data_IF_895508630634
#
_entry.id   IF_895508630634
#
_cell.length_a   1.000
_cell.length_b   1.000
_cell.length_c   1.000
_cell.angle_alpha   90.00
_cell.angle_beta   90.00
_cell.angle_gamma   90.00
#
_symmetry.space_group_name_H-M   'P 1'
#
loop_
_entity.id
_entity.type
_entity.pdbx_description
1 polymer ?
#
# COMPACT_ATOMS: atom_id res chain seq x y z
N UNK A 1 8.72 -12.94 -36.04
CA UNK A 1 8.09 -12.21 -34.70
C UNK A 1 7.82 -13.72 -34.06
N UNK A 2 8.97 -13.65 -33.03
CA UNK A 2 8.96 -14.19 -31.50
C UNK A 2 8.32 -14.27 -30.48
N UNK A 3 7.08 -14.37 -30.31
CA UNK A 3 6.09 -14.42 -29.18
C UNK A 3 6.88 -15.14 -28.03
N UNK A 4 7.87 -14.29 -27.22
CA UNK A 4 7.89 -14.23 -25.47
C UNK A 4 7.20 -15.03 -24.98
N UNK A 5 6.67 -16.27 -25.03
CA UNK A 5 5.85 -16.96 -23.49
C UNK A 5 7.05 -16.71 -22.43
N UNK A 6 7.04 -16.17 -21.26
CA UNK A 6 7.78 -16.28 -20.08
C UNK A 6 7.64 -17.89 -19.73
N UNK A 7 8.40 -18.36 -19.45
CA UNK A 7 8.72 -19.44 -18.79
C UNK A 7 8.02 -20.17 -17.15
N UNK A 8 7.06 -20.88 -16.69
CA UNK A 8 6.99 -20.96 -15.05
C UNK A 8 7.50 -20.37 -14.12
N UNK A 9 9.33 -21.10 -14.27
CA UNK A 9 10.07 -20.69 -13.14
C UNK A 9 10.26 -19.60 -13.48
N UNK A 10 10.46 -18.25 -14.53
CA UNK A 10 10.41 -16.97 -14.35
C UNK A 10 9.25 -16.39 -13.32
N UNK A 11 7.96 -16.83 -13.47
CA UNK A 11 6.71 -15.94 -12.93
C UNK A 11 7.28 -16.39 -11.60
N UNK A 12 7.31 -17.95 -11.51
CA UNK A 12 7.64 -18.11 -9.91
C UNK A 12 8.83 -17.61 -9.32
N UNK A 13 9.61 -17.18 -9.45
CA UNK A 13 10.82 -16.61 -8.97
C UNK A 13 10.72 -15.36 -8.79
N UNK A 14 10.15 -14.29 -9.59
CA UNK A 14 9.46 -13.19 -9.07
C UNK A 14 8.21 -12.95 -8.07
N UNK A 15 7.30 -13.55 -8.21
CA UNK A 15 6.15 -13.76 -7.19
C UNK A 15 6.87 -13.28 -5.82
N UNK A 16 7.79 -13.98 -4.95
CA UNK A 16 7.81 -13.82 -3.88
C UNK A 16 8.70 -12.35 -3.61
N UNK A 17 9.33 -11.90 -4.26
CA UNK A 17 9.84 -10.48 -4.39
C UNK A 17 8.40 -9.53 -4.56
N UNK A 18 7.44 -10.03 -5.11
CA UNK A 18 6.64 -9.15 -5.23
C UNK A 18 5.56 -8.84 -3.97
N UNK A 19 5.15 -10.06 -3.42
CA UNK A 19 4.90 -10.33 -2.22
C UNK A 19 5.19 -9.89 -1.51
N UNK A 20 6.74 -10.28 -1.29
CA UNK A 20 7.02 -9.35 0.33
C UNK A 20 7.08 -8.45 -0.25
N UNK A 21 7.59 -7.43 -0.92
CA UNK A 21 7.10 -5.72 -1.29
C UNK A 21 6.27 -5.20 -1.38
N UNK A 22 4.72 -6.17 -1.59
CA UNK A 22 3.46 -5.50 -0.87
C UNK A 22 3.01 -5.86 0.34
N UNK A 23 3.61 -6.81 1.27
CA UNK A 23 3.72 -7.12 2.96
C UNK A 23 4.25 -5.47 3.22
N UNK A 24 5.47 -5.20 3.02
CA UNK A 24 6.31 -4.29 3.57
C UNK A 24 5.64 -3.19 3.13
N UNK A 25 4.99 -3.16 2.18
CA UNK A 25 4.53 -1.73 1.84
C UNK A 25 3.00 -1.25 2.69
N UNK A 26 2.17 -2.79 2.56
CA UNK A 26 1.08 -3.16 3.64
C UNK A 26 1.46 -2.13 5.07
N UNK A 27 2.86 -2.65 5.30
CA UNK A 27 3.06 -2.66 6.84
C UNK A 27 3.23 -1.10 6.80
N UNK A 28 4.32 -0.49 6.06
CA UNK A 28 5.05 0.91 5.90
C UNK A 28 3.34 1.35 6.26
N UNK A 29 2.37 1.16 5.15
CA UNK A 29 0.88 2.16 5.56
C UNK A 29 0.12 1.85 6.07
N UNK A 30 0.11 1.03 7.09
CA UNK A 30 -0.66 0.63 8.33
C UNK A 30 0.69 1.83 9.73
N UNK A 31 1.58 1.57 9.23
CA UNK A 31 1.95 2.07 10.65
C UNK A 31 2.03 4.38 10.35
N UNK A 32 1.60 4.36 8.88
CA UNK A 32 1.76 6.24 8.73
C UNK A 32 0.04 6.18 9.32
N UNK A 33 -0.74 5.38 8.86
CA UNK A 33 -2.28 5.63 9.22
C UNK A 33 -2.34 5.44 10.13
N UNK A 34 -1.83 4.87 11.27
CA UNK A 34 -1.57 4.88 12.89
C UNK A 34 -1.17 5.92 13.34
N UNK A 35 -0.41 6.82 13.00
CA UNK A 35 0.35 7.93 13.89
C UNK A 35 -0.24 9.06 13.06
N UNK A 36 -1.53 8.90 11.62
CA UNK A 36 -2.04 10.08 11.31
C UNK A 36 -3.51 9.82 12.23
N UNK A 37 -3.51 8.66 12.39
CA UNK A 37 -5.13 8.47 13.55
C UNK A 37 -4.44 9.11 14.78
N UNK A 38 -3.88 8.78 15.66
CA UNK A 38 -3.28 9.22 16.59
C UNK A 38 -3.08 10.62 16.54
N UNK A 39 -2.72 11.87 15.48
CA UNK A 39 -2.84 12.90 15.91
C UNK A 39 -4.11 13.14 15.45
N UNK A 40 -4.66 12.53 15.01
CA UNK A 40 -6.51 13.22 14.55
C UNK A 40 -7.04 12.76 15.47
N UNK A 41 -7.22 12.03 16.33
CA UNK A 41 -7.97 11.50 17.04
C UNK A 41 -7.14 12.04 18.90
N UNK A 42 -7.96 12.97 19.72
CA UNK A 42 -7.98 13.84 20.75
C UNK A 42 -7.35 12.68 22.34
N UNK A 43 -6.58 11.89 21.94
CA UNK A 43 -5.95 11.11 22.90
C UNK A 43 -6.76 9.91 23.64
N UNK A 44 -8.47 9.72 23.06
CA UNK A 44 -8.97 9.72 23.92
C UNK A 44 -9.36 7.81 22.64
N UNK A 45 -8.77 8.33 21.44
CA UNK A 45 -8.98 6.58 20.96
C UNK A 45 -7.66 6.78 20.40
N UNK A 46 -6.85 5.99 20.88
CA UNK A 46 -5.08 6.28 20.22
C UNK A 46 -4.97 4.85 18.96
N UNK A 47 -6.25 4.10 18.91
CA UNK A 47 -5.82 3.30 18.12
C UNK A 47 -7.31 3.40 16.80
N UNK A 48 -7.05 3.44 15.77
CA UNK A 48 -8.24 3.30 14.67
C UNK A 48 -9.38 2.35 14.70
N UNK A 49 -10.87 3.40 14.44
CA UNK A 49 -12.11 2.13 14.69
C UNK A 49 -11.82 0.57 13.58
N UNK A 50 -11.76 -0.50 14.31
CA UNK A 50 -11.68 -1.62 13.81
C UNK A 50 -13.55 -1.77 13.37
N UNK A 51 -13.18 -2.48 11.86
CA UNK A 51 -14.57 -2.25 11.35
C UNK A 51 -15.21 -3.09 12.00
N UNK A 52 -15.11 -3.95 12.95
CA UNK A 52 -15.89 -5.00 14.22
C UNK A 52 -16.21 -4.50 15.55
N UNK A 53 -15.51 -2.67 15.54
CA UNK A 53 -15.93 -2.43 16.93
C UNK A 53 -17.44 -1.65 16.87
N UNK A 54 -17.76 -2.26 18.01
CA UNK A 54 -18.96 -2.46 18.59
C UNK A 54 -19.41 -0.85 18.78
N UNK A 55 -18.64 -0.44 19.75
CA UNK A 55 -18.46 1.39 20.64
C UNK A 55 -18.45 2.29 19.36
N UNK A 56 -17.90 2.27 18.11
CA UNK A 56 -18.61 3.31 17.15
C UNK A 56 -19.80 3.28 15.93
N UNK A 57 -20.14 4.02 15.47
CA UNK A 57 -21.45 4.52 14.32
C UNK A 57 -21.09 4.19 13.37
N UNK A 58 -21.94 3.42 12.53
CA UNK A 58 -21.39 3.43 11.01
C UNK A 58 -20.84 3.90 10.35
N UNK A 59 -21.31 5.48 10.60
CA UNK A 59 -20.56 6.66 9.79
C UNK A 59 -19.34 6.61 10.00
N UNK A 60 -18.96 6.44 11.39
CA UNK A 60 -17.54 7.14 11.98
C UNK A 60 -16.36 6.02 11.70
N UNK A 61 -17.14 4.69 11.60
CA UNK A 61 -15.81 3.33 11.00
C UNK A 61 -16.02 3.60 9.54
N UNK A 62 -16.80 4.40 8.64
CA UNK A 62 -16.94 4.11 7.04
C UNK A 62 -15.99 5.39 6.82
N UNK A 63 -16.00 6.62 7.76
CA UNK A 63 -15.27 7.34 7.54
C UNK A 63 -13.99 7.30 7.58
N UNK A 64 -13.65 6.30 8.78
CA UNK A 64 -12.30 5.91 8.97
C UNK A 64 -11.62 5.14 7.94
N UNK A 65 -12.40 4.05 7.46
CA UNK A 65 -12.57 3.63 6.15
C UNK A 65 -11.80 3.89 4.85
N UNK A 66 -12.83 5.29 4.56
CA UNK A 66 -12.27 6.43 3.69
C UNK A 66 -10.85 7.13 3.51
N UNK A 67 -10.59 7.60 4.86
CA UNK A 67 -9.28 8.24 5.68
C UNK A 67 -8.22 6.62 5.09
N UNK A 68 -8.59 5.77 5.35
CA UNK A 68 -7.73 4.47 5.63
C UNK A 68 -6.94 4.24 3.90
N UNK A 69 -8.30 4.51 3.28
CA UNK A 69 -8.26 4.01 1.59
C UNK A 69 -7.46 5.34 1.03
N UNK A 70 -7.37 6.98 1.61
CA UNK A 70 -7.24 7.64 1.57
C UNK A 70 -5.02 7.66 1.38
N UNK A 71 -5.06 7.72 2.35
CA UNK A 71 -3.40 7.11 3.22
C UNK A 71 -3.10 6.15 2.43
N UNK A 72 -3.53 5.27 1.86
CA UNK A 72 -2.88 3.91 1.47
C UNK A 72 -2.98 4.82 0.05
N UNK A 73 -3.78 5.22 -0.69
CA UNK A 73 -3.26 5.08 -2.21
C UNK A 73 -2.27 6.44 -2.15
N UNK A 74 -2.64 7.04 -1.87
CA UNK A 74 -1.20 8.53 -1.21
C UNK A 74 0.06 7.18 -1.46
N UNK A 75 0.37 6.90 -0.25
CA UNK A 75 1.29 6.42 0.03
C UNK A 75 1.92 4.88 -1.12
N UNK A 76 1.16 4.12 -1.78
CA UNK A 76 1.11 3.44 -3.02
C UNK A 76 1.58 4.21 -4.32
N UNK A 77 1.02 5.64 -4.30
CA UNK A 77 1.37 6.55 -5.59
C UNK A 77 3.32 6.83 -5.37
N UNK A 78 3.11 6.98 -4.13
CA UNK A 78 4.35 7.40 -3.82
C UNK A 78 5.81 6.31 -3.92
N UNK A 79 5.47 5.47 -3.76
CA UNK A 79 5.91 4.00 -3.94
C UNK A 79 6.21 3.58 -5.54
N UNK A 80 5.14 3.97 -5.93
CA UNK A 80 5.11 3.65 -7.72
C UNK A 80 5.86 4.38 -8.13
N UNK A 81 5.66 5.85 -7.74
CA UNK A 81 6.70 6.78 -8.45
C UNK A 81 7.68 6.38 -8.78
N UNK A 82 8.40 6.16 -7.28
CA UNK A 82 9.88 6.43 -6.57
C UNK A 82 10.37 5.38 -7.71
N UNK A 83 9.77 4.19 -7.35
CA UNK A 83 9.75 2.65 -7.91
C UNK A 83 10.23 3.01 -9.24
N UNK A 84 9.22 3.41 -10.32
CA UNK A 84 9.12 3.73 -11.91
C UNK A 84 10.58 4.46 -11.91
N UNK A 85 10.82 5.71 -11.36
CA UNK A 85 12.37 6.28 -11.17
C UNK A 85 13.62 4.97 -10.99
N UNK A 86 13.31 4.39 -9.71
CA UNK A 86 14.40 3.67 -9.70
C UNK A 86 14.81 2.37 -10.45
N UNK A 87 13.52 2.10 -11.04
CA UNK A 87 13.62 1.36 -11.83
C UNK A 87 14.60 1.78 -13.51
N UNK A 88 13.63 2.79 -13.89
CA UNK A 88 14.47 3.69 -15.12
C UNK A 88 15.88 3.97 -14.66
N UNK A 89 15.78 4.51 -13.38
CA UNK A 89 17.55 4.87 -13.24
C UNK A 89 18.28 3.37 -13.42
N UNK A 90 17.86 2.20 -13.01
CA UNK A 90 18.80 1.05 -13.30
C UNK A 90 18.55 -0.13 -14.30
N UNK A 91 17.33 0.11 -15.47
CA UNK A 91 17.17 0.19 -16.46
C UNK A 91 17.29 0.69 -17.89
N UNK A 92 17.32 1.91 -17.47
CA UNK A 92 17.18 2.73 -18.39
C UNK A 92 15.69 3.02 -19.17
N UNK A 93 14.87 2.17 -18.87
CA UNK A 93 13.63 2.13 -19.42
C UNK A 93 12.15 2.37 -18.65
N UNK A 94 11.35 3.17 -18.84
CA UNK A 94 10.52 3.51 -18.10
C UNK A 94 8.95 2.59 -18.32
N UNK A 95 9.01 1.60 -16.54
CA UNK A 95 7.98 1.19 -16.71
C UNK A 95 6.95 1.43 -16.69
N UNK A 96 6.18 2.67 -17.22
CA UNK A 96 4.87 2.74 -17.39
C UNK A 96 4.13 2.87 -18.78
N UNK A 97 4.73 1.52 -19.64
CA UNK A 97 4.24 1.32 -21.01
C UNK A 97 3.32 -0.14 -20.95
#
# INVERSE_FOLDING_TARGET
>A
MTTYKPTLTAKLMYRPVGLASSLAGGLVAGAIFKQIWKHASDGEHSDPPTPLARDYSFREIVLAAALQGLIFSVVKTVIDRQGAKAFARWTGEWPGE
#
